data_IF_190474462699
#
_entry.id   IF_190474462699
#
_cell.length_a   1.000
_cell.length_b   1.000
_cell.length_c   1.000
_cell.angle_alpha   90.00
_cell.angle_beta   90.00
_cell.angle_gamma   90.00
#
_symmetry.space_group_name_H-M   'P 1'
#
loop_
_entity.id
_entity.type
_entity.pdbx_description
1 polymer ?
#
# COMPACT_ATOMS: atom_id res chain seq x y z
N UNK A 1 16.75 -47.39 -18.67
CA UNK A 1 17.12 -46.56 -19.39
C UNK A 1 15.92 -45.62 -20.11
N UNK A 2 15.21 -46.59 -20.63
CA UNK A 2 13.94 -46.15 -21.18
C UNK A 2 12.44 -45.56 -20.36
N UNK A 3 12.88 -46.15 -19.16
CA UNK A 3 12.21 -45.78 -17.87
C UNK A 3 12.12 -44.61 -17.22
N UNK A 4 13.75 -44.57 -17.70
CA UNK A 4 13.92 -43.15 -17.01
C UNK A 4 13.46 -42.06 -18.14
N UNK A 5 13.18 -42.21 -18.91
CA UNK A 5 12.72 -41.01 -20.73
C UNK A 5 11.12 -40.71 -20.10
N UNK A 6 10.81 -41.87 -19.70
CA UNK A 6 9.18 -42.21 -19.30
C UNK A 6 8.98 -41.11 -18.02
N UNK A 7 9.43 -41.13 -17.12
CA UNK A 7 9.56 -40.43 -15.97
C UNK A 7 9.50 -38.83 -16.22
N UNK A 8 10.59 -38.46 -17.80
CA UNK A 8 10.99 -36.97 -17.65
C UNK A 8 9.30 -36.62 -17.90
N UNK A 9 8.98 -37.26 -18.71
CA UNK A 9 7.78 -36.57 -19.58
C UNK A 9 6.57 -36.63 -18.53
N UNK A 10 6.26 -37.31 -17.44
CA UNK A 10 5.65 -37.32 -16.41
C UNK A 10 5.68 -36.04 -15.61
N UNK A 11 6.74 -35.51 -15.43
CA UNK A 11 7.33 -34.45 -14.23
C UNK A 11 6.49 -33.11 -15.43
N UNK A 12 6.58 -33.35 -16.40
CA UNK A 12 6.60 -32.11 -17.62
C UNK A 12 4.88 -31.52 -17.31
N UNK A 13 4.52 -32.95 -17.19
CA UNK A 13 2.84 -32.96 -16.94
C UNK A 13 2.27 -31.84 -15.53
N UNK A 14 2.89 -32.34 -14.46
CA UNK A 14 2.61 -31.60 -13.16
C UNK A 14 2.45 -29.89 -13.25
N UNK A 15 4.15 -29.33 -14.26
CA UNK A 15 4.25 -28.43 -13.99
C UNK A 15 2.95 -27.64 -14.80
N UNK A 16 2.57 -28.11 -15.51
CA UNK A 16 1.54 -27.52 -16.79
C UNK A 16 -0.11 -27.13 -15.43
N UNK A 17 0.02 -28.16 -14.79
CA UNK A 17 -1.00 -28.44 -13.96
C UNK A 17 -1.18 -27.23 -12.79
N UNK A 18 0.04 -27.32 -11.95
CA UNK A 18 0.21 -26.09 -11.28
C UNK A 18 0.24 -25.09 -11.39
N UNK A 19 0.57 -24.66 -13.08
CA UNK A 19 0.43 -23.18 -13.53
C UNK A 19 -1.06 -22.67 -13.90
N UNK A 20 -1.59 -23.69 -13.88
CA UNK A 20 -3.28 -23.60 -14.45
C UNK A 20 -3.84 -23.00 -12.56
N UNK A 21 -3.56 -23.72 -11.98
CA UNK A 21 -4.11 -23.33 -10.32
C UNK A 21 -3.34 -21.82 -10.01
N UNK A 22 -2.31 -21.67 -10.16
CA UNK A 22 -1.72 -20.42 -10.08
C UNK A 22 -2.45 -19.15 -10.54
N UNK A 23 -3.09 -19.63 -11.89
CA UNK A 23 -4.30 -18.02 -12.27
C UNK A 23 -5.27 -18.05 -11.63
N UNK A 24 -5.85 -18.81 -11.06
CA UNK A 24 -6.96 -18.64 -10.19
C UNK A 24 -6.34 -17.64 -9.13
N UNK A 25 -5.59 -17.84 -8.83
CA UNK A 25 -5.57 -17.23 -6.83
C UNK A 25 -5.10 -15.48 -7.40
N UNK A 26 -4.60 -15.29 -8.25
CA UNK A 26 -4.54 -13.89 -8.09
C UNK A 26 -5.74 -12.71 -8.23
N UNK A 27 -6.84 -12.99 -8.36
CA UNK A 27 -8.05 -12.23 -8.46
C UNK A 27 -8.29 -12.27 -6.91
N UNK A 28 -8.06 -13.34 -6.19
CA UNK A 28 -8.39 -12.96 -4.95
C UNK A 28 -7.24 -12.52 -3.93
N UNK A 29 -6.13 -12.49 -4.47
CA UNK A 29 -5.04 -11.45 -3.64
C UNK A 29 -5.00 -10.06 -4.22
N UNK A 30 -5.52 -9.64 -5.13
CA UNK A 30 -5.43 -8.38 -6.10
C UNK A 30 -6.86 -7.39 -4.95
N UNK A 31 -7.56 -7.83 -4.65
CA UNK A 31 -8.52 -7.70 -3.61
C UNK A 31 -7.95 -7.47 -1.85
N UNK A 32 -6.48 -8.15 -1.89
CA UNK A 32 -5.89 -7.66 -0.64
C UNK A 32 -5.14 -7.36 -0.88
N UNK A 33 -4.17 -6.92 -1.77
CA UNK A 33 -3.11 -6.02 -1.77
C UNK A 33 -2.81 -4.39 -1.19
N UNK A 34 -4.46 -4.04 -0.55
CA UNK A 34 -4.23 -2.46 -0.28
C UNK A 34 -4.92 -3.00 1.21
N UNK A 35 -4.32 -1.56 1.74
CA UNK A 35 -5.06 -1.13 2.97
C UNK A 35 -5.09 -0.26 3.21
N UNK A 36 -5.96 0.29 3.91
CA UNK A 36 -6.45 1.46 4.02
C UNK A 36 -5.84 2.30 5.82
N UNK A 37 -4.99 3.13 5.30
CA UNK A 37 -4.35 4.20 7.03
C UNK A 37 -5.47 5.18 7.03
N UNK A 38 -5.86 5.07 8.60
CA UNK A 38 -7.18 6.40 8.95
C UNK A 38 -6.38 6.98 9.92
N UNK A 39 -5.45 8.38 9.91
CA UNK A 39 -5.12 9.15 10.72
C UNK A 39 -4.81 10.38 10.72
N UNK A 40 -4.12 10.57 11.64
CA UNK A 40 -3.83 12.81 11.50
C UNK A 40 -2.98 12.88 10.98
N UNK A 41 -3.04 13.74 9.90
CA UNK A 41 -1.72 14.89 9.34
C UNK A 41 -0.99 15.03 10.57
N UNK A 42 0.52 15.19 10.88
CA UNK A 42 1.63 15.48 11.41
C UNK A 42 2.38 16.15 10.50
N UNK A 43 2.58 15.89 9.31
CA UNK A 43 3.54 16.76 8.92
C UNK A 43 3.52 16.63 6.96
N UNK A 44 3.77 17.77 6.03
CA UNK A 44 3.36 17.49 5.02
C UNK A 44 4.87 18.13 4.39
N UNK A 45 5.42 16.85 3.27
CA UNK A 45 6.50 17.30 3.11
C UNK A 45 6.05 18.02 1.21
N UNK A 46 6.02 19.18 1.10
CA UNK A 46 5.56 19.34 -0.53
C UNK A 46 6.49 19.12 -1.46
N UNK A 47 7.99 19.11 -1.53
CA UNK A 47 9.15 18.71 -2.09
C UNK A 47 8.86 16.93 -2.68
N UNK A 48 8.78 16.46 -1.50
CA UNK A 48 8.85 14.79 -1.73
C UNK A 48 7.36 14.21 -1.79
N UNK A 49 6.47 15.46 -1.92
CA UNK A 49 4.91 15.10 -2.08
C UNK A 49 4.51 13.43 -0.74
N UNK A 50 4.73 13.81 0.51
CA UNK A 50 4.77 12.89 1.30
C UNK A 50 3.75 13.63 2.54
N UNK A 51 3.43 12.46 3.24
CA UNK A 51 2.70 12.65 4.19
C UNK A 51 2.95 12.22 5.91
N UNK A 52 3.41 12.68 7.01
CA UNK A 52 3.43 11.97 8.28
C UNK A 52 2.26 11.66 8.81
N UNK A 53 1.57 10.60 9.10
CA UNK A 53 0.57 10.42 9.50
C UNK A 53 0.25 9.70 10.60
N UNK A 54 -0.40 10.12 11.81
CA UNK A 54 -0.27 9.06 12.95
C UNK A 54 -1.64 8.37 12.81
N UNK A 55 -1.83 7.33 13.33
CA UNK A 55 -2.75 6.20 13.04
C UNK A 55 -3.78 6.48 14.13
N UNK A 56 -4.57 6.15 13.83
CA UNK A 56 -5.67 6.47 14.86
C UNK A 56 -6.17 5.58 15.88
N UNK A 57 -5.85 3.93 15.30
CA UNK A 57 -6.14 2.97 16.31
C UNK A 57 -4.79 2.62 16.98
N UNK A 58 -3.46 2.74 16.55
CA UNK A 58 -2.43 2.10 16.85
C UNK A 58 -1.33 3.82 17.15
N UNK A 59 -0.62 3.65 17.94
CA UNK A 59 0.40 4.66 17.92
C UNK A 59 1.82 4.69 17.08
N UNK A 60 1.35 4.01 15.57
CA UNK A 60 2.23 4.14 14.81
C UNK A 60 2.17 5.56 13.79
N UNK A 61 3.16 5.38 13.09
CA UNK A 61 3.41 6.56 12.42
C UNK A 61 3.83 6.59 11.19
N UNK A 62 2.98 6.46 10.48
CA UNK A 62 3.38 6.25 9.04
C UNK A 62 3.59 7.41 7.86
N UNK A 63 4.67 7.51 6.99
CA UNK A 63 5.40 8.64 6.05
C UNK A 63 4.99 7.67 4.71
N UNK A 64 3.68 8.63 4.14
CA UNK A 64 3.25 8.62 3.16
C UNK A 64 3.12 8.83 1.69
N UNK A 65 4.24 8.66 0.46
CA UNK A 65 4.45 9.05 -0.34
C UNK A 65 2.96 9.00 -1.03
N UNK A 66 2.13 10.75 -1.80
CA UNK A 66 1.11 10.42 -2.55
C UNK A 66 1.75 10.47 -3.87
N UNK A 67 1.38 9.76 -5.02
CA UNK A 67 1.93 9.91 -6.23
C UNK A 67 0.88 10.77 -7.01
N UNK A 68 1.26 11.49 -8.15
CA UNK A 68 0.44 12.21 -8.81
C UNK A 68 -0.86 11.01 -9.22
N UNK A 69 -2.17 11.57 -8.89
CA UNK A 69 -3.21 10.89 -9.29
C UNK A 69 -4.16 9.67 -8.10
N UNK A 70 -2.98 9.78 -7.25
CA UNK A 70 -3.44 8.88 -5.86
C UNK A 70 -4.96 9.30 -5.14
N UNK A 71 -5.81 8.50 -4.82
CA UNK A 71 -6.95 8.38 -4.63
C UNK A 71 -7.11 8.48 -2.93
N UNK A 72 -7.81 9.40 -2.44
CA UNK A 72 -7.50 9.44 -0.74
C UNK A 72 -8.98 10.22 -0.66
N UNK A 73 -9.26 10.66 0.98
CA UNK A 73 -10.32 11.15 1.18
C UNK A 73 -9.95 11.68 2.33
N UNK A 74 -10.54 13.55 3.31
CA UNK A 74 -10.10 13.68 3.95
C UNK A 74 -11.48 13.55 5.08
N UNK A 75 -11.32 13.20 5.76
CA UNK A 75 -12.31 12.67 6.54
C UNK A 75 -12.76 13.79 7.51
N UNK A 76 -11.99 14.53 8.35
CA UNK A 76 -11.98 15.77 8.76
C UNK A 76 -11.12 17.05 8.70
N UNK A 77 -11.84 18.17 8.73
CA UNK A 77 -10.97 19.10 8.34
C UNK A 77 -11.45 20.28 7.11
N UNK A 78 -10.82 21.13 6.43
CA UNK A 78 -11.50 22.08 5.73
C UNK A 78 -12.34 22.14 4.44
N UNK A 79 -11.41 20.56 4.27
CA UNK A 79 -12.14 20.47 2.54
C UNK A 79 -12.59 18.77 2.34
N UNK A 80 -12.93 18.76 3.82
CA UNK A 80 -13.97 17.58 4.02
C UNK A 80 -14.99 16.49 3.41
N UNK A 81 -15.50 17.93 2.27
CA UNK A 81 -16.33 17.25 1.43
C UNK A 81 -15.83 17.19 0.18
N UNK A 82 -14.95 17.54 -0.20
CA UNK A 82 -14.18 17.30 -1.47
C UNK A 82 -14.43 15.77 -2.57
N UNK A 83 -14.56 15.67 -2.77
CA UNK A 83 -14.62 14.53 -3.54
C UNK A 83 -13.79 13.95 -4.05
N UNK A 84 -12.56 14.62 -4.52
CA UNK A 84 -11.21 14.18 -5.24
C UNK A 84 -10.06 15.54 -4.27
N UNK A 85 -10.18 15.53 -3.41
CA UNK A 85 -8.99 16.22 -2.75
C UNK A 85 -7.41 15.75 -3.52
N UNK A 86 -6.72 16.60 -3.58
CA UNK A 86 -5.48 16.62 -4.27
C UNK A 86 -4.37 17.01 -3.16
N UNK A 87 -3.11 16.38 -3.40
CA UNK A 87 -1.89 16.66 -2.34
C UNK A 87 -2.30 18.03 -1.55
N UNK A 88 -2.50 18.61 -2.64
CA UNK A 88 -2.55 20.34 -2.09
C UNK A 88 -3.82 21.31 -1.08
N UNK A 89 -4.46 19.83 -1.13
CA UNK A 89 -5.78 20.62 -0.56
C UNK A 89 -5.50 20.01 0.77
N UNK A 90 -4.68 18.80 1.64
CA UNK A 90 -4.37 18.57 2.68
C UNK A 90 -4.20 19.88 3.80
N UNK A 91 -3.92 19.83 4.97
CA UNK A 91 -3.70 20.41 5.88
C UNK A 91 -3.33 19.75 7.06
N UNK A 92 -2.09 20.36 7.80
CA UNK A 92 -1.59 19.83 8.84
C UNK A 92 -2.66 19.22 10.05
N UNK A 93 -2.62 18.08 11.32
CA UNK A 93 -3.99 17.95 11.97
C UNK A 93 -5.19 17.44 11.29
N UNK A 94 -5.84 17.61 9.81
CA UNK A 94 -6.88 17.06 9.18
C UNK A 94 -6.43 15.48 8.99
N UNK A 95 -7.59 15.24 9.22
CA UNK A 95 -7.50 13.03 9.44
C UNK A 95 -8.11 12.99 7.44
N UNK A 96 -7.61 12.46 7.64
CA UNK A 96 -7.44 11.67 6.19
C UNK A 96 -7.01 9.93 6.29
N UNK A 97 -7.89 9.63 5.62
CA UNK A 97 -7.96 8.21 4.90
C UNK A 97 -7.15 7.91 3.46
N UNK A 98 -6.09 6.93 3.88
CA UNK A 98 -5.51 6.64 2.29
C UNK A 98 -5.26 5.52 2.23
N UNK A 99 -5.69 4.89 0.96
CA UNK A 99 -5.61 3.96 0.37
C UNK A 99 -4.32 3.86 0.34
N UNK A 100 -3.36 2.64 0.69
CA UNK A 100 -2.26 2.31 0.61
C UNK A 100 -1.64 0.67 0.23
N UNK A 101 -0.50 0.47 -0.57
CA UNK A 101 -0.10 -0.92 -0.98
C UNK A 101 -0.11 -1.43 0.22
N UNK A 102 -0.59 -2.64 0.69
CA UNK A 102 -0.01 -3.53 1.43
C UNK A 102 1.38 -4.11 1.66
N UNK A 103 2.28 -4.86 0.75
CA UNK A 103 3.54 -4.69 0.93
C UNK A 103 4.37 -3.35 1.20
N UNK A 104 4.11 -2.34 1.09
CA UNK A 104 4.85 -1.50 1.96
C UNK A 104 4.46 -1.77 3.72
N UNK A 105 3.34 -2.53 3.98
CA UNK A 105 3.29 -2.72 5.58
C UNK A 105 5.26 -2.56 6.77
N UNK A 106 5.44 -3.05 5.72
CA UNK A 106 6.98 -3.62 6.18
C UNK A 106 7.93 -3.19 6.16
N UNK A 107 8.15 -1.93 5.54
CA UNK A 107 9.43 -1.19 4.89
C UNK A 107 9.17 -0.12 6.05
N UNK A 108 10.47 -0.30 7.13
CA UNK A 108 10.42 0.98 7.71
C UNK A 108 11.42 1.27 7.51
N UNK A 109 11.37 2.67 8.32
CA UNK A 109 12.24 3.86 7.71
C UNK A 109 12.59 4.88 8.94
N UNK A 110 13.58 6.09 9.22
CA UNK A 110 13.75 6.55 10.31
C UNK A 110 13.35 8.10 9.81
N UNK A 111 13.06 9.13 10.50
CA UNK A 111 12.79 10.60 10.35
C UNK A 111 13.95 10.86 10.92
N UNK A 112 14.41 12.26 11.02
CA UNK A 112 15.30 12.57 11.06
C UNK A 112 15.54 12.45 12.32
N UNK A 113 14.53 12.86 12.96
CA UNK A 113 14.89 12.55 14.74
C UNK A 113 14.96 11.71 15.37
N UNK A 114 15.28 10.40 14.50
CA UNK A 114 15.19 8.80 14.99
C UNK A 114 14.30 8.17 15.41
N UNK A 115 12.52 8.86 14.80
CA UNK A 115 11.61 8.22 15.11
C UNK A 115 11.44 6.84 14.00
N UNK A 116 10.70 5.77 14.29
CA UNK A 116 10.47 4.89 13.15
C UNK A 116 9.25 4.91 12.52
N UNK A 117 8.88 5.02 11.44
CA UNK A 117 8.34 5.24 10.79
C UNK A 117 7.46 4.10 9.61
N UNK A 118 6.69 3.52 9.19
CA UNK A 118 6.60 2.62 8.01
C UNK A 118 6.00 3.88 7.04
N UNK A 119 7.12 3.17 6.32
CA UNK A 119 6.93 4.23 4.37
C UNK A 119 5.92 3.41 3.84
N UNK A 120 5.43 4.38 3.30
CA UNK A 120 4.19 3.47 2.35
C UNK A 120 4.13 4.50 1.42
N UNK A 121 3.68 3.91 0.46
CA UNK A 121 2.94 4.92 -1.24
C UNK A 121 1.18 4.51 -1.14
N UNK A 122 0.73 5.64 -1.61
CA UNK A 122 -0.95 5.64 -2.02
C UNK A 122 -1.14 4.87 -3.19
N UNK A 123 -1.89 4.32 -3.17
CA UNK A 123 -2.58 3.24 -4.34
C UNK A 123 -3.59 4.10 -5.16
N UNK A 124 -2.74 4.19 -6.44
CA UNK A 124 -3.59 4.97 -7.68
C UNK A 124 -4.85 4.41 -7.77
#
# INVERSE_FOLDING_TARGET
MKAITRLVSIAAAFTLALSSVAQAAPKVESAKKYFTVAGTVLKINKKEHTLLVADRSSEKLYLIEIPEGASFKITFGRYMRMSEPGFQDVFIRERVEIRCHREDKERLALLPDGRPVIALTAAL
#
